data_IF_262794803831
#
_entry.id   IF_262794803831
#
_cell.length_a   1.000
_cell.length_b   1.000
_cell.length_c   1.000
_cell.angle_alpha   90.00
_cell.angle_beta   90.00
_cell.angle_gamma   90.00
#
_symmetry.space_group_name_H-M   'P 1'
#
loop_
_entity.id
_entity.type
_entity.pdbx_description
1 polymer ?
#
# COMPACT_ATOMS: atom_id res chain seq x y z
N UNK A 1 34.61 7.23 38.88
CA UNK A 1 33.86 6.73 38.49
C UNK A 1 33.48 7.46 37.38
N UNK A 2 34.19 8.87 36.99
CA UNK A 2 33.71 10.16 36.16
C UNK A 2 34.68 9.40 34.64
N UNK A 3 35.79 8.62 34.74
CA UNK A 3 36.02 8.32 33.11
C UNK A 3 35.42 7.59 32.13
N UNK A 4 34.29 6.54 32.72
CA UNK A 4 33.95 5.23 32.01
C UNK A 4 32.50 5.78 31.48
N UNK A 5 32.00 7.36 31.86
CA UNK A 5 31.22 7.94 31.34
C UNK A 5 31.56 9.19 30.29
N UNK A 6 32.47 9.49 30.16
CA UNK A 6 32.97 10.72 29.62
C UNK A 6 33.55 9.90 27.96
N UNK A 7 34.00 8.57 28.13
CA UNK A 7 34.12 7.84 26.77
C UNK A 7 33.05 7.10 26.05
N UNK A 8 32.07 7.32 26.59
CA UNK A 8 30.71 7.26 25.73
C UNK A 8 29.95 8.39 24.69
N UNK A 9 30.89 9.37 25.06
CA UNK A 9 30.35 10.15 24.28
C UNK A 9 31.25 11.27 22.87
N UNK A 10 32.16 10.09 22.71
CA UNK A 10 33.12 10.09 21.44
C UNK A 10 32.42 9.67 20.28
N UNK A 11 31.74 10.54 19.26
CA UNK A 11 31.23 10.14 18.16
C UNK A 11 32.57 9.69 17.25
N UNK A 12 32.14 8.31 16.84
CA UNK A 12 33.37 7.30 16.53
C UNK A 12 33.37 7.84 14.91
N UNK A 13 34.86 7.24 14.12
CA UNK A 13 35.06 8.26 12.84
C UNK A 13 33.64 7.51 11.49
N UNK A 14 33.40 6.01 12.00
CA UNK A 14 32.57 5.47 11.30
C UNK A 14 31.16 5.88 11.28
N UNK A 15 30.87 6.89 12.39
CA UNK A 15 29.45 7.38 12.57
C UNK A 15 29.29 8.84 11.97
N UNK A 16 30.46 9.55 11.44
CA UNK A 16 31.03 10.80 10.93
C UNK A 16 30.93 10.14 9.39
N UNK A 17 30.84 9.09 9.03
CA UNK A 17 31.09 8.50 7.73
C UNK A 17 29.82 8.18 7.07
N UNK A 18 28.96 7.40 8.15
CA UNK A 18 27.58 7.69 7.45
C UNK A 18 26.51 8.80 7.88
N UNK A 19 27.11 9.34 8.89
CA UNK A 19 26.40 11.04 8.40
C UNK A 19 26.78 12.15 7.03
N UNK A 20 27.63 11.36 6.75
CA UNK A 20 28.47 12.24 5.35
C UNK A 20 27.61 11.57 4.13
N UNK A 21 27.73 10.01 4.23
CA UNK A 21 26.72 9.22 3.02
C UNK A 21 25.32 10.13 3.24
N UNK A 22 25.12 10.18 4.20
CA UNK A 22 23.40 10.52 3.95
C UNK A 22 23.45 12.18 3.47
N UNK A 23 24.30 12.58 4.23
CA UNK A 23 23.99 14.23 3.92
C UNK A 23 24.47 14.36 2.14
N UNK A 24 25.16 13.48 1.78
CA UNK A 24 25.48 12.73 0.21
C UNK A 24 24.21 12.96 -0.53
N UNK A 25 24.15 12.00 -0.26
CA UNK A 25 22.51 11.74 -0.82
C UNK A 25 21.45 12.02 -0.75
N UNK A 26 21.25 13.04 0.65
CA UNK A 26 20.07 13.75 0.32
C UNK A 26 20.56 15.02 -0.16
N UNK A 27 21.87 15.43 -0.11
CA UNK A 27 21.78 16.82 -0.91
C UNK A 27 22.07 16.57 -2.66
N UNK A 28 21.96 15.01 -2.74
CA UNK A 28 22.11 14.52 -4.81
C UNK A 28 20.26 14.74 -4.84
N UNK A 29 19.70 14.34 -3.51
CA UNK A 29 18.68 13.89 -4.27
C UNK A 29 17.62 14.86 -4.38
N UNK A 30 18.21 15.95 -3.61
CA UNK A 30 17.50 17.47 -3.96
C UNK A 30 17.59 18.39 -5.27
N UNK A 31 19.24 17.88 -5.48
CA UNK A 31 19.92 18.51 -6.45
C UNK A 31 18.95 17.79 -7.71
N UNK A 32 19.18 16.63 -7.66
CA UNK A 32 18.42 16.21 -8.86
C UNK A 32 16.62 16.83 -9.27
N UNK A 33 15.80 16.65 -7.84
CA UNK A 33 14.65 17.57 -7.93
C UNK A 33 14.55 19.07 -8.43
N UNK A 34 15.65 19.26 -8.10
CA UNK A 34 16.09 21.23 -8.53
C UNK A 34 16.09 21.04 -9.63
N UNK A 35 16.89 19.85 -10.43
CA UNK A 35 17.13 19.82 -11.90
C UNK A 35 16.13 19.66 -12.96
N UNK A 36 15.16 18.93 -12.17
CA UNK A 36 13.78 18.31 -13.12
C UNK A 36 12.70 18.88 -13.28
N UNK A 37 12.82 20.44 -12.28
CA UNK A 37 11.75 21.29 -11.95
C UNK A 37 10.33 20.84 -11.26
N UNK A 38 11.13 19.45 -10.77
CA UNK A 38 9.80 19.01 -9.93
C UNK A 38 9.29 20.25 -9.11
N UNK A 39 7.97 20.71 -9.03
CA UNK A 39 7.40 21.74 -8.12
C UNK A 39 8.16 21.33 -6.40
N UNK A 40 8.65 21.73 -5.83
CA UNK A 40 8.91 21.81 -4.63
C UNK A 40 8.11 22.48 -3.36
N UNK A 41 6.90 21.96 -3.58
CA UNK A 41 5.96 21.48 -2.40
C UNK A 41 6.29 21.00 -1.24
N UNK A 42 5.13 21.17 -0.35
CA UNK A 42 5.49 20.13 0.67
C UNK A 42 6.01 19.33 0.98
N UNK A 43 6.40 18.39 0.18
CA UNK A 43 6.58 17.13 -0.30
C UNK A 43 8.17 16.98 0.06
N UNK A 44 9.25 17.99 -0.54
CA UNK A 44 10.56 18.09 -0.49
C UNK A 44 11.26 18.14 0.83
N UNK A 45 10.79 18.71 1.79
CA UNK A 45 10.89 19.11 2.81
C UNK A 45 10.51 18.20 4.03
N UNK A 46 8.93 17.53 3.51
CA UNK A 46 8.76 16.67 4.25
C UNK A 46 9.13 15.17 4.19
N UNK A 47 9.09 14.67 2.82
CA UNK A 47 9.59 13.71 2.10
C UNK A 47 10.94 13.15 2.05
N UNK A 48 11.97 14.29 1.80
CA UNK A 48 13.51 14.22 2.33
C UNK A 48 14.40 14.87 3.47
N UNK A 49 13.80 15.92 3.82
CA UNK A 49 14.06 16.68 5.09
C UNK A 49 14.06 15.90 6.19
N UNK A 50 13.04 15.75 6.75
CA UNK A 50 12.78 14.66 8.15
C UNK A 50 13.37 13.26 8.27
N UNK A 51 13.56 11.97 7.05
CA UNK A 51 14.02 11.27 7.19
C UNK A 51 15.08 11.90 7.23
N UNK A 52 16.19 12.33 6.55
CA UNK A 52 17.63 12.65 6.16
C UNK A 52 17.95 13.43 7.98
N UNK A 53 17.30 14.33 8.90
CA UNK A 53 17.50 14.66 10.05
C UNK A 53 17.49 13.63 10.82
N UNK A 54 16.40 12.79 11.15
CA UNK A 54 15.81 11.80 11.63
C UNK A 54 17.24 10.33 11.39
N UNK A 55 17.63 10.14 10.51
CA UNK A 55 18.54 9.09 10.38
C UNK A 55 20.15 9.84 10.47
N UNK A 56 20.26 11.13 10.28
CA UNK A 56 21.57 11.91 10.81
C UNK A 56 21.75 11.30 12.66
N UNK A 57 20.30 12.08 13.28
CA UNK A 57 20.03 12.01 14.94
C UNK A 57 20.12 10.32 14.85
N UNK A 58 19.43 9.17 14.29
CA UNK A 58 20.19 7.89 15.03
C UNK A 58 21.37 7.67 14.26
N UNK A 59 21.72 8.32 13.04
CA UNK A 59 23.46 7.36 13.15
C UNK A 59 24.37 7.88 14.17
N UNK A 60 24.33 9.11 15.04
CA UNK A 60 24.67 10.15 16.23
C UNK A 60 24.40 9.53 17.04
N UNK A 61 23.35 8.69 17.31
CA UNK A 61 23.13 8.11 19.04
C UNK A 61 23.70 6.72 18.99
N UNK A 62 24.03 6.66 20.64
CA UNK A 62 25.02 5.39 20.74
C UNK A 62 24.92 4.08 20.17
N UNK A 63 25.97 3.37 20.19
CA UNK A 63 26.18 1.99 19.47
C UNK A 63 25.04 0.94 20.42
N UNK A 64 24.62 0.25 19.63
CA UNK A 64 23.43 -0.97 20.11
C UNK A 64 24.42 -2.15 20.66
N UNK A 65 24.07 -2.30 21.72
CA UNK A 65 24.94 -3.19 22.84
C UNK A 65 24.59 -4.31 22.55
N UNK A 66 23.37 -4.95 21.51
CA UNK A 66 23.14 -6.03 21.22
C UNK A 66 23.10 -6.38 19.63
N UNK A 67 23.35 -7.84 19.43
CA UNK A 67 23.40 -7.70 17.92
C UNK A 67 21.54 -7.37 17.55
N UNK A 68 20.51 -8.06 18.23
CA UNK A 68 18.96 -7.26 17.70
C UNK A 68 19.12 -5.72 17.62
N UNK A 69 19.56 -4.72 18.58
CA UNK A 69 19.76 -3.39 18.41
C UNK A 69 20.27 -3.04 17.17
N UNK A 70 21.83 -3.66 16.88
CA UNK A 70 21.91 -3.00 15.37
C UNK A 70 21.63 -3.18 14.62
N UNK A 71 20.87 -4.57 14.33
CA UNK A 71 20.33 -4.62 12.73
C UNK A 71 18.77 -3.80 12.83
N UNK A 72 18.13 -3.59 13.88
CA UNK A 72 17.06 -2.63 14.11
C UNK A 72 17.56 -1.27 13.78
N UNK A 73 18.54 -0.64 14.27
CA UNK A 73 18.94 0.43 14.19
C UNK A 73 19.51 0.56 12.53
N UNK A 74 19.94 -0.32 11.83
CA UNK A 74 20.70 -0.59 10.62
C UNK A 74 19.32 -0.47 9.78
N UNK A 75 17.92 -1.20 10.11
CA UNK A 75 16.86 -1.20 9.08
C UNK A 75 16.18 0.07 9.26
N UNK A 76 16.23 0.46 10.29
CA UNK A 76 15.48 2.16 10.53
C UNK A 76 16.35 3.23 9.76
N UNK A 77 17.71 3.05 9.35
CA UNK A 77 18.54 4.08 8.87
C UNK A 77 18.15 3.80 7.61
N UNK A 78 18.07 2.59 7.34
CA UNK A 78 17.87 1.62 5.79
C UNK A 78 16.59 2.41 5.16
N UNK A 79 15.78 2.21 6.24
CA UNK A 79 14.42 2.97 5.55
C UNK A 79 14.06 4.10 5.42
N UNK A 80 14.94 5.10 6.34
CA UNK A 80 14.94 6.33 6.40
C UNK A 80 15.83 7.32 5.00
N UNK A 81 16.59 6.62 4.31
CA UNK A 81 17.89 6.98 3.39
C UNK A 81 16.90 6.47 2.34
N UNK A 82 16.71 5.49 2.08
CA UNK A 82 16.48 4.48 1.01
C UNK A 82 14.60 4.87 0.66
N UNK A 83 14.04 5.13 1.31
CA UNK A 83 12.60 5.37 0.93
C UNK A 83 12.52 6.59 0.04
N UNK A 84 13.23 7.73 0.27
CA UNK A 84 13.29 9.24 -0.04
C UNK A 84 14.16 9.16 -1.69
N UNK A 85 14.89 8.07 -1.67
CA UNK A 85 15.77 7.69 -3.07
C UNK A 85 14.68 7.50 -3.96
N UNK A 86 14.24 6.11 -3.71
CA UNK A 86 13.10 5.05 -4.25
C UNK A 86 12.07 5.91 -5.28
N UNK A 87 11.53 6.99 -4.33
CA UNK A 87 10.75 7.62 -4.36
C UNK A 87 9.05 6.77 -4.41
N UNK A 88 9.67 5.52 -3.83
CA UNK A 88 8.79 5.27 -2.62
C UNK A 88 7.75 5.65 -1.74
N UNK A 89 6.45 5.43 -1.69
CA UNK A 89 5.53 6.61 -1.48
C UNK A 89 5.80 5.84 0.35
N UNK A 90 4.51 7.02 1.64
CA UNK A 90 5.08 6.66 2.67
C UNK A 90 3.97 4.98 2.87
N UNK A 91 3.15 5.08 2.25
CA UNK A 91 2.53 3.59 2.42
C UNK A 91 3.31 2.80 2.04
N UNK A 92 3.87 2.41 1.51
CA UNK A 92 4.52 1.25 0.73
C UNK A 92 5.41 0.97 2.22
N UNK A 93 6.26 2.09 2.27
CA UNK A 93 6.94 1.88 3.94
C UNK A 93 6.93 1.56 5.22
N UNK A 94 5.46 2.19 5.41
CA UNK A 94 4.82 1.70 6.44
C UNK A 94 4.09 0.51 6.66
N UNK A 95 3.52 0.01 5.29
CA UNK A 95 3.06 -1.59 5.22
C UNK A 95 4.34 -2.33 4.99
N UNK A 96 5.41 -2.56 4.82
CA UNK A 96 6.82 -2.87 4.98
C UNK A 96 7.69 -3.13 5.67
N UNK A 97 7.81 -1.96 6.56
CA UNK A 97 8.43 -1.63 8.10
C UNK A 97 8.46 -2.45 9.25
N UNK A 98 7.17 -2.87 9.20
CA UNK A 98 6.52 -4.38 10.58
C UNK A 98 7.35 -5.20 9.90
N UNK A 99 7.35 -5.72 8.77
CA UNK A 99 7.66 -6.97 8.18
C UNK A 99 9.14 -6.61 7.90
N UNK A 100 10.20 -5.97 7.84
CA UNK A 100 11.65 -5.63 8.01
C UNK A 100 11.90 -5.38 9.47
N UNK A 101 10.96 -5.37 10.46
CA UNK A 101 11.09 -5.38 11.32
C UNK A 101 11.11 -6.93 12.63
N UNK A 102 9.87 -7.40 12.07
CA UNK A 102 9.80 -8.60 12.03
C UNK A 102 11.19 -9.64 11.58
N UNK A 103 11.57 -9.57 10.73
CA UNK A 103 12.75 -10.22 9.70
C UNK A 103 13.77 -10.20 11.18
N UNK A 104 14.30 -8.75 11.19
CA UNK A 104 15.42 -7.68 11.59
C UNK A 104 15.37 -8.75 13.00
N UNK A 105 14.47 -8.80 13.97
CA UNK A 105 13.94 -9.44 15.63
C UNK A 105 14.27 -10.87 15.42
N UNK A 106 13.94 -11.91 14.96
CA UNK A 106 14.21 -12.76 14.30
C UNK A 106 15.56 -13.26 14.52
N UNK A 107 16.10 -12.52 13.39
CA UNK A 107 17.58 -12.38 12.91
C UNK A 107 18.77 -12.21 13.96
N UNK A 108 18.18 -11.45 14.68
CA UNK A 108 19.17 -10.58 15.79
C UNK A 108 19.04 -11.45 16.91
N UNK A 109 17.87 -11.79 17.81
CA UNK A 109 17.47 -12.43 18.39
C UNK A 109 18.30 -14.22 18.15
N UNK A 110 18.36 -14.48 16.75
CA UNK A 110 18.80 -15.96 16.96
C UNK A 110 20.84 -15.42 16.87
N UNK A 111 21.28 -14.46 16.31
CA UNK A 111 22.71 -13.87 16.21
C UNK A 111 23.00 -13.57 17.83
N UNK A 112 22.25 -12.89 18.59
CA UNK A 112 22.40 -12.83 20.10
C UNK A 112 22.44 -13.93 21.53
N UNK A 113 21.25 -15.19 20.63
CA UNK A 113 21.28 -16.74 21.02
C UNK A 113 22.90 -17.03 20.83
N UNK A 114 23.16 -17.60 19.64
CA UNK A 114 24.35 -18.21 18.80
C UNK A 114 25.24 -17.31 19.87
N UNK A 115 25.86 -16.22 20.06
CA UNK A 115 26.55 -14.96 21.06
C UNK A 115 27.20 -15.96 22.10
N UNK A 116 25.85 -16.58 22.88
CA UNK A 116 25.78 -16.95 24.30
C UNK A 116 26.14 -18.43 24.40
N UNK A 117 25.41 -18.90 23.17
CA UNK A 117 25.58 -20.66 23.69
C UNK A 117 26.39 -21.38 22.57
N UNK A 118 26.64 -20.85 21.72
CA UNK A 118 27.44 -21.17 20.14
C UNK A 118 26.51 -22.35 19.51
N UNK A 119 25.18 -22.26 19.55
CA UNK A 119 23.82 -23.25 18.81
C UNK A 119 24.26 -22.63 17.68
N UNK A 120 23.76 -24.02 16.56
CA UNK A 120 22.96 -23.18 15.08
C UNK A 120 21.90 -22.21 14.73
N UNK A 121 20.94 -21.87 16.11
CA UNK A 121 19.90 -21.39 15.97
C UNK A 121 20.16 -20.06 14.97
N UNK A 122 20.55 -19.62 14.17
CA UNK A 122 21.28 -18.45 13.23
C UNK A 122 21.03 -19.28 11.96
N UNK A 123 21.71 -20.62 11.64
CA UNK A 123 21.70 -21.55 10.79
C UNK A 123 20.34 -21.72 10.38
N UNK A 124 19.67 -22.04 11.32
CA UNK A 124 18.43 -22.58 11.04
C UNK A 124 17.14 -21.67 10.60
N UNK A 125 17.70 -20.64 11.17
CA UNK A 125 16.28 -19.10 10.89
C UNK A 125 16.51 -18.61 9.01
N UNK A 126 18.14 -18.63 8.64
CA UNK A 126 18.37 -18.44 7.47
C UNK A 126 18.35 -19.33 6.51
N UNK A 127 18.34 -20.87 7.13
CA UNK A 127 17.50 -21.61 5.98
C UNK A 127 16.00 -21.68 6.19
N UNK A 128 15.43 -20.73 6.89
CA UNK A 128 13.70 -20.87 7.12
C UNK A 128 13.78 -19.88 6.04
N UNK A 129 14.61 -18.50 6.30
CA UNK A 129 13.88 -17.41 5.52
C UNK A 129 14.24 -17.39 4.19
N UNK A 130 15.35 -18.08 3.60
CA UNK A 130 16.08 -18.03 2.36
C UNK A 130 14.77 -18.65 1.29
N UNK A 131 14.11 -19.53 1.29
CA UNK A 131 13.23 -19.79 0.40
C UNK A 131 11.80 -18.76 0.26
N UNK A 132 11.62 -18.09 1.96
CA UNK A 132 11.00 -16.77 1.49
C UNK A 132 10.84 -15.73 0.96
N UNK A 133 12.29 -15.66 0.27
CA UNK A 133 12.82 -14.11 -0.29
C UNK A 133 12.61 -14.38 -1.40
N UNK A 134 12.35 -15.61 -2.48
CA UNK A 134 12.10 -16.23 -3.27
C UNK A 134 10.62 -15.97 -3.65
N UNK A 135 9.78 -16.31 -3.07
CA UNK A 135 8.19 -15.90 -3.61
C UNK A 135 8.42 -14.85 -4.34
N UNK A 136 7.54 -14.75 -5.80
CA UNK A 136 7.32 -13.57 -6.93
C UNK A 136 8.40 -13.67 -7.74
N UNK A 137 9.63 -14.19 -7.01
CA UNK A 137 10.98 -14.13 -8.17
C UNK A 137 11.02 -15.45 -8.62
N UNK A 138 10.97 -16.83 -8.51
CA UNK A 138 10.67 -18.19 -8.65
C UNK A 138 9.44 -18.23 -8.62
N UNK A 139 8.80 -18.66 -10.16
CA UNK A 139 7.13 -19.40 -10.21
C UNK A 139 6.19 -20.24 -9.19
N UNK A 140 7.79 -21.20 -8.93
CA UNK A 140 7.23 -22.31 -8.72
C UNK A 140 7.29 -22.45 -6.98
N UNK A 141 7.65 -21.05 -6.32
CA UNK A 141 7.82 -20.32 -5.20
C UNK A 141 6.34 -19.59 -4.84
N UNK A 142 5.66 -19.40 -6.18
CA UNK A 142 5.04 -17.98 -5.87
C UNK A 142 3.12 -18.63 -5.71
N UNK A 143 3.23 -17.95 -4.63
CA UNK A 143 1.69 -18.68 -4.05
C UNK A 143 0.33 -17.76 -5.02
N UNK A 144 -0.66 -18.57 -5.40
CA UNK A 144 -1.49 -18.08 -6.29
C UNK A 144 -1.71 -16.66 -5.99
N UNK A 145 -1.77 -15.97 -7.00
CA UNK A 145 -2.22 -14.67 -6.82
C UNK A 145 -3.44 -13.98 -7.28
N UNK A 146 -4.49 -15.02 -7.75
CA UNK A 146 -5.93 -14.75 -8.08
C UNK A 146 -6.53 -14.69 -6.27
N UNK A 147 -7.31 -13.31 -6.57
CA UNK A 147 -7.65 -13.36 -5.05
C UNK A 147 -9.65 -12.85 -5.28
N UNK A 148 -10.67 -13.35 -4.41
CA UNK A 148 -11.64 -12.54 -4.59
C UNK A 148 -12.28 -11.99 -3.21
N UNK A 149 -12.86 -11.09 -2.95
CA UNK A 149 -13.50 -9.88 -2.32
C UNK A 149 -15.05 -10.36 -1.99
N UNK A 150 -15.54 -9.73 -1.04
CA UNK A 150 -17.26 -9.49 -1.17
C UNK A 150 -17.02 -8.43 0.09
N UNK A 151 -17.99 -7.46 -0.08
CA UNK A 151 -18.97 -6.69 0.66
C UNK A 151 -20.47 -6.63 0.19
N UNK A 152 -21.27 -6.66 1.66
CA UNK A 152 -22.71 -6.75 1.34
C UNK A 152 -23.30 -5.51 2.39
N UNK A 153 -24.14 -5.25 1.93
CA UNK A 153 -24.81 -4.06 2.73
C UNK A 153 -26.25 -4.18 2.49
N UNK A 154 -27.13 -3.14 2.98
CA UNK A 154 -28.71 -2.98 3.03
C UNK A 154 -28.83 -1.69 2.72
N UNK A 155 -29.19 -1.07 1.72
CA UNK A 155 -29.43 -0.17 1.27
C UNK A 155 -30.75 0.38 1.23
N UNK A 156 -31.29 1.79 2.12
CA UNK A 156 -32.57 2.17 1.93
C UNK A 156 -33.14 2.69 0.61
N UNK A 157 -33.10 1.96 0.08
CA UNK A 157 -33.73 2.55 -1.70
C UNK A 157 -34.24 1.49 -2.29
N UNK A 158 -35.46 1.65 -2.88
CA UNK A 158 -35.75 0.23 -4.10
C UNK A 158 -34.55 -0.36 -4.71
N UNK A 159 -35.00 -0.98 -5.46
CA UNK A 159 -34.39 -2.25 -6.24
C UNK A 159 -33.79 -1.30 -7.40
N UNK A 160 -35.12 -0.97 -7.74
CA UNK A 160 -35.25 0.03 -9.34
C UNK A 160 -34.24 1.44 -9.04
N UNK A 161 -34.33 1.53 -8.43
CA UNK A 161 -33.19 3.42 -7.67
C UNK A 161 -32.18 3.04 -7.52
N UNK A 162 -31.72 1.63 -7.24
CA UNK A 162 -30.37 0.87 -7.03
C UNK A 162 -30.09 0.58 -8.29
N UNK A 163 -30.59 0.44 -9.23
CA UNK A 163 -29.98 -0.20 -10.74
C UNK A 163 -29.90 1.01 -11.41
N UNK A 164 -30.86 2.06 -11.04
CA UNK A 164 -30.53 3.41 -11.94
C UNK A 164 -29.06 3.88 -11.80
N UNK A 165 -29.09 4.15 -9.96
CA UNK A 165 -27.85 4.66 -9.75
C UNK A 165 -26.40 3.77 -10.00
N UNK A 166 -26.28 2.34 -10.40
CA UNK A 166 -25.57 1.51 -10.63
C UNK A 166 -25.38 1.80 -12.52
N UNK A 167 -26.32 2.28 -12.71
CA UNK A 167 -26.55 2.26 -14.77
C UNK A 167 -25.43 4.08 -14.89
N UNK A 168 -25.74 5.04 -13.78
CA UNK A 168 -24.99 6.50 -13.67
C UNK A 168 -23.93 6.35 -13.28
N UNK A 169 -23.45 5.49 -12.51
CA UNK A 169 -22.23 5.06 -11.74
C UNK A 169 -21.93 5.92 -10.55
N UNK A 170 -20.75 5.07 -9.76
CA UNK A 170 -20.49 5.65 -8.29
C UNK A 170 -20.20 7.29 -8.55
N UNK A 171 -20.46 7.94 -7.42
CA UNK A 171 -20.47 9.12 -7.01
C UNK A 171 -19.28 9.22 -6.50
N UNK A 172 -18.07 9.78 -6.98
CA UNK A 172 -16.95 9.98 -6.71
C UNK A 172 -16.94 11.30 -4.93
N UNK A 173 -17.91 12.09 -5.25
CA UNK A 173 -17.81 12.58 -3.81
C UNK A 173 -18.35 11.73 -2.33
N UNK A 174 -18.74 10.81 -2.83
CA UNK A 174 -18.90 10.15 -1.26
C UNK A 174 -17.88 9.73 -0.72
N UNK A 175 -17.61 10.10 0.69
CA UNK A 175 -16.43 9.89 1.25
C UNK A 175 -15.59 8.57 1.59
N UNK A 176 -14.72 8.70 0.97
CA UNK A 176 -13.65 7.21 0.97
C UNK A 176 -13.11 7.24 2.66
N UNK A 177 -13.58 5.70 2.56
CA UNK A 177 -13.21 4.90 4.38
C UNK A 177 -11.80 5.33 4.47
N UNK A 178 -11.81 5.66 5.55
CA UNK A 178 -10.43 6.44 5.90
C UNK A 178 -9.44 5.14 5.81
N UNK A 179 -9.16 4.22 5.70
CA UNK A 179 -8.07 3.15 5.61
C UNK A 179 -7.69 3.46 4.02
N UNK A 180 -8.47 4.08 3.01
CA UNK A 180 -8.30 4.11 2.31
C UNK A 180 -8.28 5.79 1.58
N UNK A 181 -8.39 6.53 2.58
CA UNK A 181 -7.65 7.62 2.53
C UNK A 181 -6.59 7.98 2.71
N UNK A 182 -5.90 7.35 3.07
CA UNK A 182 -4.40 7.28 3.65
C UNK A 182 -3.28 6.61 2.56
N UNK A 183 -2.92 6.82 1.82
CA UNK A 183 -2.41 6.67 0.74
C UNK A 183 -2.59 6.25 -0.43
N UNK A 184 -3.74 5.90 -0.87
CA UNK A 184 -4.03 5.07 -2.19
C UNK A 184 -4.85 6.22 -2.56
N UNK A 185 -4.81 5.91 -3.92
CA UNK A 185 -5.84 7.08 -4.69
C UNK A 185 -6.81 7.26 -4.76
N UNK A 186 -7.15 8.61 -4.91
CA UNK A 186 -8.99 9.02 -4.71
C UNK A 186 -9.48 9.24 -5.72
N UNK A 187 -10.45 8.75 -6.21
CA UNK A 187 -10.96 8.82 -7.47
C UNK A 187 -11.88 10.16 -7.68
N UNK A 188 -11.06 10.89 -8.59
CA UNK A 188 -11.62 11.96 -9.18
C UNK A 188 -12.84 12.18 -10.07
N UNK A 189 -13.11 11.52 -11.15
CA UNK A 189 -14.43 11.50 -11.84
C UNK A 189 -14.71 9.85 -12.53
N UNK A 190 -15.75 10.25 -12.94
CA UNK A 190 -16.35 8.71 -13.22
C UNK A 190 -16.50 9.17 -15.04
N UNK A 191 -16.50 8.65 -15.80
CA UNK A 191 -17.29 8.34 -17.59
C UNK A 191 -18.17 7.27 -17.94
N UNK A 192 -18.62 7.46 -18.65
CA UNK A 192 -19.76 6.14 -19.40
C UNK A 192 -20.23 6.08 -18.24
N UNK A 193 -21.49 5.43 -19.23
CA UNK A 193 -23.14 5.13 -18.40
C UNK A 193 -23.81 4.19 -18.89
N UNK A 194 -24.77 3.78 -18.14
CA UNK A 194 -25.29 2.18 -18.76
C UNK A 194 -24.93 0.71 -17.80
N UNK A 195 -25.57 0.10 -18.27
CA UNK A 195 -25.95 -1.46 -17.70
C UNK A 195 -25.84 -2.60 -18.38
N UNK A 196 -25.92 -2.60 -19.90
CA UNK A 196 -25.97 -3.14 -21.02
C UNK A 196 -24.76 -3.62 -21.61
N UNK A 197 -24.54 -5.16 -21.88
CA UNK A 197 -23.50 -5.91 -22.31
C UNK A 197 -22.85 -5.00 -23.43
N UNK A 198 -21.57 -4.59 -23.04
CA UNK A 198 -20.61 -3.18 -23.62
C UNK A 198 -20.50 -2.19 -23.83
N UNK A 199 -20.98 -1.78 -22.43
CA UNK A 199 -20.96 -0.69 -21.67
C UNK A 199 -19.64 -0.15 -21.17
N UNK A 200 -18.99 0.62 -21.44
CA UNK A 200 -17.75 1.15 -20.56
C UNK A 200 -18.36 1.74 -19.68
N UNK A 201 -17.33 1.85 -18.12
CA UNK A 201 -16.65 3.06 -17.23
C UNK A 201 -15.73 3.26 -17.30
N UNK A 202 -15.02 4.29 -17.13
CA UNK A 202 -14.18 4.95 -16.64
C UNK A 202 -13.79 5.74 -15.38
N UNK A 203 -12.94 5.13 -14.30
CA UNK A 203 -12.56 5.56 -13.02
C UNK A 203 -11.65 6.50 -13.30
N UNK A 204 -11.38 7.46 -12.77
CA UNK A 204 -10.30 8.55 -12.60
C UNK A 204 -10.15 8.47 -11.29
N UNK A 205 -8.79 8.28 -11.44
CA UNK A 205 -7.75 8.35 -10.62
C UNK A 205 -6.96 9.29 -9.85
N UNK A 206 -6.92 10.42 -8.86
CA UNK A 206 -5.95 11.17 -8.52
C UNK A 206 -4.67 10.40 -8.53
N UNK A 207 -3.27 11.19 -9.04
CA UNK A 207 -1.79 10.59 -8.72
C UNK A 207 -1.79 10.33 -7.38
N UNK A 208 -0.21 9.71 -7.17
CA UNK A 208 -0.29 9.57 -5.43
C UNK A 208 1.24 8.88 -5.74
N UNK A 209 1.56 9.54 -4.74
CA UNK A 209 3.27 9.15 -4.17
C UNK A 209 4.13 9.99 -5.50
N UNK A 210 3.60 10.71 -6.16
CA UNK A 210 4.77 11.48 -7.24
C UNK A 210 4.06 10.66 -8.71
N UNK A 211 3.28 10.15 -8.69
CA UNK A 211 2.81 8.96 -10.08
C UNK A 211 1.76 10.20 -10.89
N UNK A 212 1.39 10.35 -11.85
CA UNK A 212 0.63 10.85 -12.34
C UNK A 212 -0.84 10.61 -11.98
N UNK A 213 -2.55 11.05 -12.34
CA UNK A 213 -3.38 10.23 -12.77
C UNK A 213 -3.50 9.54 -13.76
N UNK A 214 -4.53 8.78 -13.57
CA UNK A 214 -4.60 7.34 -14.41
C UNK A 214 -6.10 6.98 -14.08
N UNK A 215 -6.67 5.91 -15.39
CA UNK A 215 -8.12 5.42 -15.32
C UNK A 215 -8.07 4.16 -15.56
N UNK A 216 -8.90 4.07 -14.36
CA UNK A 216 -9.34 2.50 -14.57
C UNK A 216 -10.20 2.09 -15.88
N UNK A 217 -10.49 1.76 -16.56
CA UNK A 217 -11.52 1.33 -17.46
C UNK A 217 -12.21 0.12 -17.45
N UNK A 218 -13.50 -0.14 -17.35
CA UNK A 218 -14.18 -1.17 -17.26
C UNK A 218 -15.30 -1.70 -18.00
N UNK A 219 -15.38 -2.60 -18.57
CA UNK A 219 -16.52 -2.99 -19.02
C UNK A 219 -17.80 -3.88 -19.10
N UNK A 220 -18.66 -3.55 -19.02
CA UNK A 220 -19.97 -4.72 -18.99
C UNK A 220 -20.01 -5.98 -19.49
N UNK A 221 -20.05 -6.93 -18.88
CA UNK A 221 -19.76 -8.43 -19.85
C UNK A 221 -20.56 -8.52 -19.86
N UNK A 222 -21.72 -8.90 -18.50
CA UNK A 222 -22.56 -9.98 -18.45
C UNK A 222 -23.50 -8.86 -17.72
N UNK A 223 -24.64 -9.37 -17.69
CA UNK A 223 -26.43 -8.43 -17.22
C UNK A 223 -27.33 -9.46 -17.60
N UNK A 224 -28.06 -9.54 -15.94
CA UNK A 224 -29.29 -10.14 -15.74
C UNK A 224 -29.95 -8.96 -14.88
N UNK A 225 -31.18 -9.44 -14.55
CA UNK A 225 -32.06 -8.73 -13.31
C UNK A 225 -31.49 -8.97 -12.07
N UNK A 226 -31.40 -7.97 -11.57
CA UNK A 226 -30.29 -7.56 -10.12
C UNK A 226 -28.82 -8.10 -9.92
N UNK A 227 -28.28 -8.24 -11.49
CA UNK A 227 -27.00 -8.73 -11.67
C UNK A 227 -26.35 -7.67 -12.60
N UNK A 228 -24.94 -7.51 -12.47
CA UNK A 228 -24.19 -6.68 -13.29
C UNK A 228 -22.65 -7.24 -13.15
N UNK A 229 -22.02 -7.83 -14.12
CA UNK A 229 -20.48 -8.18 -14.49
C UNK A 229 -19.85 -7.28 -15.28
N UNK A 230 -18.39 -6.68 -14.25
CA UNK A 230 -17.62 -5.48 -15.10
C UNK A 230 -16.36 -6.37 -15.41
N UNK A 231 -15.59 -6.33 -16.20
CA UNK A 231 -14.02 -6.63 -16.38
C UNK A 231 -13.26 -5.67 -16.89
N UNK A 232 -12.03 -5.66 -16.10
CA UNK A 232 -10.93 -4.36 -16.50
C UNK A 232 -10.37 -4.61 -17.82
N UNK A 233 -10.88 -3.09 -19.08
CA UNK A 233 -10.25 -3.28 -20.53
C UNK A 233 -8.46 -2.65 -19.72
N UNK A 234 -8.61 -2.30 -19.07
CA UNK A 234 -6.93 -1.56 -18.70
C UNK A 234 -7.11 -1.09 -17.40
N UNK A 235 -6.00 -0.66 -16.96
CA UNK A 235 -5.65 -0.02 -15.91
C UNK A 235 -4.40 0.47 -15.78
N UNK A 236 -4.32 2.14 -15.80
CA UNK A 236 -3.31 2.94 -15.99
C UNK A 236 -3.02 3.55 -14.42
N UNK A 237 -3.86 3.22 -13.46
CA UNK A 237 -4.02 3.64 -12.03
C UNK A 237 -2.83 3.04 -11.09
N UNK A 238 -2.71 3.97 -10.10
CA UNK A 238 -1.54 3.73 -9.06
C UNK A 238 -1.70 2.59 -8.93
N UNK A 239 -2.89 2.13 -8.38
CA UNK A 239 -3.51 1.02 -7.71
C UNK A 239 -2.86 -0.60 -8.11
N UNK A 240 -2.67 -0.35 -9.89
CA UNK A 240 -1.76 -1.90 -10.14
C UNK A 240 -0.54 -2.18 -9.67
N UNK A 241 0.41 -1.09 -8.89
CA UNK A 241 1.13 -1.40 -8.36
C UNK A 241 1.16 -2.74 -7.00
N UNK A 242 -0.23 -2.32 -6.48
CA UNK A 242 -0.73 -3.36 -4.93
C UNK A 242 -2.04 -4.40 -5.68
N UNK A 243 -2.39 -4.24 -6.16
CA UNK A 243 -3.69 -4.70 -6.93
C UNK A 243 -4.09 -4.96 -8.06
N UNK A 244 -3.75 -5.55 -9.13
CA UNK A 244 -4.67 -5.38 -10.46
C UNK A 244 -6.00 -5.93 -10.38
N UNK A 245 -6.96 -5.14 -10.79
CA UNK A 245 -8.65 -5.69 -10.97
C UNK A 245 -8.53 -5.69 -11.91
N UNK A 246 -9.61 -6.82 -11.74
CA UNK A 246 -9.41 -8.20 -13.06
C UNK A 246 -10.95 -7.79 -13.29
N UNK A 247 -11.95 -7.90 -12.41
CA UNK A 247 -13.39 -8.12 -12.50
C UNK A 247 -14.16 -7.25 -11.42
N UNK A 248 -15.73 -6.87 -11.53
CA UNK A 248 -16.18 -7.00 -10.33
C UNK A 248 -17.66 -6.96 -10.74
N UNK A 249 -18.36 -7.39 -9.87
CA UNK A 249 -19.59 -8.32 -9.50
C UNK A 249 -20.30 -7.21 -8.94
N UNK A 250 -21.71 -6.97 -9.11
CA UNK A 250 -22.52 -6.68 -8.40
C UNK A 250 -24.11 -7.06 -8.35
N UNK A 251 -24.95 -7.67 -7.06
CA UNK A 251 -25.88 -8.30 -7.14
C UNK A 251 -27.04 -7.22 -6.41
N UNK A 252 -28.02 -7.22 -6.59
CA UNK A 252 -28.71 -5.90 -5.66
C UNK A 252 -30.66 -6.88 -5.97
N UNK A 253 -30.88 -7.21 -4.61
CA UNK A 253 -31.49 -8.16 -4.84
C UNK A 253 -33.13 -7.17 -3.84
N UNK A 254 -34.24 -7.01 -4.33
CA UNK A 254 -35.14 -5.76 -2.83
C UNK A 254 -35.35 -7.23 -1.65
N UNK A 255 -35.16 -6.61 -0.61
CA UNK A 255 -35.41 -7.07 0.72
C UNK A 255 -36.67 -6.63 0.88
N UNK A 256 -37.11 -5.55 0.69
CA UNK A 256 -38.70 -5.03 0.88
C UNK A 256 -39.08 -4.03 0.13
N UNK A 257 -39.57 -3.09 0.43
CA UNK A 257 -40.28 -1.97 -0.77
C UNK A 257 -39.71 -1.34 -0.62
N UNK A 258 -38.84 -0.50 0.46
CA UNK A 258 -37.91 0.33 0.72
C UNK A 258 -36.27 0.27 0.76
N UNK A 259 -36.39 -0.92 0.49
CA UNK A 259 -35.08 -1.59 1.00
C UNK A 259 -34.16 -2.84 0.52
N UNK A 260 -33.18 -2.13 -0.58
CA UNK A 260 -32.09 -3.67 -1.40
C UNK A 260 -31.28 -4.21 -0.67
N UNK A 261 -30.76 -5.51 -0.57
CA UNK A 261 -29.54 -5.92 -0.72
C UNK A 261 -28.56 -5.80 -1.75
N UNK A 262 -27.58 -5.43 -1.33
CA UNK A 262 -26.39 -5.37 -2.78
C UNK A 262 -25.08 -5.79 -2.21
N UNK A 263 -24.79 -6.58 -3.11
CA UNK A 263 -23.62 -7.53 -2.77
C UNK A 263 -22.84 -7.40 -3.78
N UNK A 264 -21.45 -6.75 -3.37
CA UNK A 264 -20.41 -6.47 -4.39
C UNK A 264 -19.06 -6.99 -3.87
N UNK A 265 -18.85 -8.40 -5.10
CA UNK A 265 -17.96 -8.59 -5.48
C UNK A 265 -16.51 -8.00 -6.46
N UNK A 266 -15.32 -8.44 -5.55
CA UNK A 266 -13.97 -7.92 -6.89
C UNK A 266 -13.12 -8.98 -6.24
N UNK A 267 -12.77 -9.54 -7.78
CA UNK A 267 -11.59 -10.16 -8.34
C UNK A 267 -10.26 -9.43 -8.91
N UNK A 268 -9.34 -9.84 -7.96
CA UNK A 268 -7.94 -9.45 -8.44
C UNK A 268 -6.91 -10.08 -7.96
N UNK A 269 -5.64 -9.60 -9.11
CA UNK A 269 -4.17 -10.09 -8.63
C UNK A 269 -3.86 -9.62 -7.76
N UNK A 270 -2.93 -9.97 -6.68
CA UNK A 270 -2.56 -9.18 -5.80
C UNK A 270 -0.98 -9.46 -6.62
N UNK A 271 -0.17 -8.00 -6.15
CA UNK A 271 0.85 -7.86 -6.32
C UNK A 271 2.53 -8.17 -5.55
N UNK A 272 1.64 -7.83 -4.09
CA UNK A 272 2.64 -7.60 -3.00
C UNK A 272 3.40 -9.19 -2.99
N UNK A 273 4.68 -9.33 -2.39
CA UNK A 273 4.99 -10.27 -2.05
C UNK A 273 5.73 -10.23 -0.34
N UNK A 274 6.08 -11.09 0.38
CA UNK A 274 5.70 -12.30 0.56
C UNK A 274 3.92 -12.36 1.08
N UNK A 275 3.23 -13.19 0.19
CA UNK A 275 1.80 -13.62 0.30
C UNK A 275 1.22 -13.60 1.66
N UNK A 276 1.81 -14.16 2.30
CA UNK A 276 1.37 -14.86 4.02
C UNK A 276 1.33 -13.36 4.63
N UNK A 277 2.34 -12.29 4.21
CA UNK A 277 1.86 -10.71 4.99
C UNK A 277 0.81 -9.98 4.31
N UNK A 278 1.18 -9.39 2.84
CA UNK A 278 0.35 -8.82 2.61
C UNK A 278 -0.62 -8.86 1.72
N UNK A 279 -1.27 -10.32 1.52
CA UNK A 279 -2.45 -10.61 1.09
C UNK A 279 -3.48 -10.29 2.26
N UNK A 280 -3.47 -10.45 3.20
CA UNK A 280 -4.49 -9.91 4.41
C UNK A 280 -5.08 -8.25 3.90
N UNK A 281 -3.76 -7.62 3.63
CA UNK A 281 -3.83 -5.86 3.98
C UNK A 281 -4.42 -5.59 2.55
N UNK A 282 -3.97 -6.36 1.01
CA UNK A 282 -4.87 -6.14 -0.12
C UNK A 282 -5.77 -6.63 0.18
N UNK A 283 -6.33 -7.55 0.58
CA UNK A 283 -7.94 -8.18 1.23
C UNK A 283 -8.75 -7.37 1.68
N UNK A 284 -7.96 -6.53 2.90
CA UNK A 284 -8.86 -5.47 3.52
C UNK A 284 -8.96 -4.39 2.91
N UNK A 285 -8.08 -3.34 2.01
CA UNK A 285 -8.23 -2.78 1.29
C UNK A 285 -9.46 -2.97 0.21
N UNK A 286 -9.61 -3.96 -0.48
CA UNK A 286 -9.86 -4.41 -1.71
C UNK A 286 -11.52 -4.29 -0.89
N UNK A 287 -11.51 -5.05 -0.05
CA UNK A 287 -12.93 -5.63 0.57
C UNK A 287 -13.92 -3.86 1.35
N UNK A 288 -12.74 -3.01 1.29
CA UNK A 288 -13.21 -1.44 1.78
C UNK A 288 -13.52 -0.67 0.51
N UNK A 289 -12.83 -1.30 -0.71
CA UNK A 289 -13.12 -0.55 -1.86
C UNK A 289 -14.85 -0.97 -2.13
N UNK A 290 -14.81 -2.17 -1.89
CA UNK A 290 -16.58 -2.91 -2.37
C UNK A 290 -17.11 -2.81 -1.43
N UNK A 291 -17.33 -2.19 -0.17
CA UNK A 291 -18.11 -1.63 0.68
C UNK A 291 -17.95 0.35 0.10
N UNK A 292 -17.33 0.61 0.05
CA UNK A 292 -17.26 2.19 -0.73
C UNK A 292 -17.91 2.11 -1.67
N UNK A 293 -18.13 0.88 -2.93
CA UNK A 293 -18.52 1.16 -3.99
C UNK A 293 -19.87 1.00 -3.65
N UNK A 294 -20.31 -0.17 -3.25
CA UNK A 294 -22.23 0.18 -2.34
C UNK A 294 -22.53 1.51 -2.08
N UNK A 295 -21.70 2.12 -1.13
CA UNK A 295 -21.85 3.14 -0.93
C UNK A 295 -22.21 4.21 -2.13
N UNK A 296 -21.25 4.59 -2.66
CA UNK A 296 -21.18 5.14 -4.08
C UNK A 296 -21.94 5.53 -4.96
N UNK A 297 -22.81 4.03 -4.79
CA UNK A 297 -23.95 4.14 -5.86
C UNK A 297 -25.28 3.81 -5.26
N UNK A 298 -25.62 3.66 -4.14
CA UNK A 298 -26.33 4.02 -3.03
C UNK A 298 -27.00 5.24 -2.95
N UNK A 299 -26.30 5.90 -2.65
CA UNK A 299 -26.62 7.40 -2.31
C UNK A 299 -27.12 8.23 -4.21
N UNK A 300 -28.33 8.63 -4.05
CA UNK A 300 -28.84 8.78 -5.76
C UNK A 300 -27.90 10.18 -5.78
N UNK A 301 -27.46 10.34 -6.72
CA UNK A 301 -26.83 12.06 -6.76
C UNK A 301 -28.10 12.62 -7.61
N UNK A 302 -28.34 13.62 -6.32
CA UNK A 302 -29.00 15.25 -6.57
C UNK A 302 -28.49 15.64 -7.49
N UNK A 303 -29.56 15.35 -8.84
CA UNK A 303 -29.52 16.43 -9.77
C UNK A 303 -29.54 17.83 -9.30
N UNK A 304 -29.33 18.64 -9.31
CA UNK A 304 -29.86 20.27 -9.13
C UNK A 304 -30.20 20.84 -10.70
#
# INVERSE_FOLDING_TARGET
>A
MSDIDEQSRKIEPAQWSVVAIIVAFAAGAFLYKLLMHERLGHSAAMFLGIPAVLAILLALAPKAKTATGGILKGITLSLLVVAPLLGEGYLCILFASPLFYIVGIVVGLAMDRQRRKQDATLGCVVLLLLPMCFEGVIPQLTFNRAQSVEARGVVAAPANEIEHALADGPNVNTPLPLALRIGFPSPLGTWGEGLAVGDTRTIHFAGAEGDPPGDLVMRVTERHPGYARFETVSDQSKLTQWVQWTSSEVEWKALDEGHTTVTWRIDFMRQLDPSWYFTPWERAAVKEAAAYLIDANATPVRRY
#
